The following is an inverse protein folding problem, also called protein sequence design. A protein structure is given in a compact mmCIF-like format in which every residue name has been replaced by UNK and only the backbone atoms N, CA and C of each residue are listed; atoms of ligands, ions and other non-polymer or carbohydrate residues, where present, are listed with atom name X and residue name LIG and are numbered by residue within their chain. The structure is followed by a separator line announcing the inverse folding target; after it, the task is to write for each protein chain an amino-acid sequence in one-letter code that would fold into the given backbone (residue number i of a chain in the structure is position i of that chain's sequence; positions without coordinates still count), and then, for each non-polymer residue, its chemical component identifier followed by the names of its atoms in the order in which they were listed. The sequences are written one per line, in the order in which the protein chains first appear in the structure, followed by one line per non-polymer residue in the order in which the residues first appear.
data_IF_534042188459
#
_entry.id   IF_534042188459
#
_cell.length_a   1.000
_cell.length_b   1.000
_cell.length_c   1.000
_cell.angle_alpha   90.00
_cell.angle_beta   90.00
_cell.angle_gamma   90.00
#
_symmetry.space_group_name_H-M   'P 1'
#
loop_
_entity.id
_entity.type
_entity.pdbx_description
1 polymer ?
#
# COMPACT_ATOMS: atom_id res chain seq x y z
N UNK A 1 18.87 10.08 -0.77
CA UNK A 1 18.20 10.24 0.14
C UNK A 1 16.82 9.77 0.17
N UNK A 2 15.70 10.69 -0.77
CA UNK A 2 14.69 10.61 -1.13
C UNK A 2 14.20 9.23 -1.55
N UNK A 3 14.75 8.14 -2.35
CA UNK A 3 14.53 7.28 -2.40
C UNK A 3 14.60 6.27 -1.29
N UNK A 4 15.39 6.22 -0.31
CA UNK A 4 14.90 5.53 0.96
C UNK A 4 13.77 6.21 1.70
N UNK A 5 13.40 7.29 1.65
CA UNK A 5 12.09 7.92 2.24
C UNK A 5 11.09 7.03 1.77
N UNK A 6 11.06 7.46 -0.04
CA UNK A 6 9.57 6.52 -0.56
C UNK A 6 9.31 5.26 0.09
N UNK A 7 10.57 4.27 -0.19
CA UNK A 7 10.77 2.97 0.32
C UNK A 7 10.29 3.07 1.59
N UNK A 8 10.40 3.57 2.61
CA UNK A 8 10.01 3.50 4.29
C UNK A 8 8.82 3.66 4.36
N UNK A 9 8.25 4.65 3.35
CA UNK A 9 6.82 5.60 3.73
C UNK A 9 5.79 4.38 3.05
N UNK A 10 6.34 3.82 1.77
CA UNK A 10 5.52 2.71 1.12
C UNK A 10 5.24 1.82 2.55
N UNK A 11 6.27 1.31 2.68
CA UNK A 11 6.85 0.09 3.92
C UNK A 11 5.61 0.02 5.28
N UNK A 12 6.06 1.53 5.73
CA UNK A 12 5.18 1.83 6.94
C UNK A 12 3.61 2.05 6.23
N UNK A 13 3.10 2.43 5.59
CA UNK A 13 1.75 2.39 5.13
C UNK A 13 0.88 0.74 5.09
N UNK A 14 2.27 -0.04 4.60
CA UNK A 14 2.09 -1.42 4.21
C UNK A 14 1.55 -1.79 5.73
N UNK A 15 2.47 -1.69 6.70
CA UNK A 15 2.50 -1.91 7.74
C UNK A 15 0.95 -1.42 8.81
N UNK A 16 0.64 -0.13 8.52
CA UNK A 16 -0.36 0.46 9.20
C UNK A 16 -1.41 -0.42 8.96
N UNK A 17 -1.75 -0.68 7.07
CA UNK A 17 -2.85 -1.17 6.75
C UNK A 17 -3.33 -2.55 7.43
N UNK A 18 -2.19 -3.01 8.13
CA UNK A 18 -2.40 -4.28 8.63
C UNK A 18 -3.64 -4.42 9.87
N UNK A 19 -3.71 -2.93 10.70
CA UNK A 19 -4.52 -2.63 11.87
C UNK A 19 -6.04 -1.66 11.05
N UNK A 20 -5.58 -1.17 9.99
CA UNK A 20 -6.39 -0.01 9.77
C UNK A 20 -7.02 -0.41 8.72
N UNK A 21 -8.21 -1.01 8.18
CA UNK A 21 -8.60 -1.32 6.64
C UNK A 21 -9.30 -0.30 5.74
N UNK A 22 -9.62 1.15 6.56
CA UNK A 22 -10.02 1.93 5.72
C UNK A 22 -9.48 3.11 5.33
N UNK A 23 -9.19 2.72 3.53
CA UNK A 23 -8.08 3.87 2.50
C UNK A 23 -8.40 5.20 3.41
N UNK A 24 -9.74 5.99 3.73
CA UNK A 24 -9.98 7.20 3.56
C UNK A 24 -9.58 7.66 5.37
N UNK A 25 -9.91 7.01 6.23
CA UNK A 25 -9.52 6.54 7.42
C UNK A 25 -7.92 6.89 7.60
N UNK A 26 -7.29 5.85 6.93
CA UNK A 26 -5.86 5.80 7.46
C UNK A 26 -5.01 7.11 6.31
N UNK A 27 -5.46 7.26 5.04
CA UNK A 27 -4.78 8.82 4.80
C UNK A 27 -5.39 10.21 5.80
N UNK A 28 -6.42 10.09 5.90
CA UNK A 28 -7.09 11.36 7.00
C UNK A 28 -6.11 11.61 8.32
N UNK A 29 -5.25 10.17 8.75
CA UNK A 29 -4.49 10.41 9.78
C UNK A 29 -2.80 10.79 9.24
N UNK A 30 -2.62 9.75 8.23
CA UNK A 30 -0.91 10.07 7.60
C UNK A 30 -0.98 11.41 6.74
N UNK A 31 -1.86 11.89 6.12
CA UNK A 31 -1.61 12.79 5.14
C UNK A 31 -0.79 14.59 5.68
N UNK A 32 -1.82 14.88 6.49
CA UNK A 32 -1.45 15.85 7.93
C UNK A 32 -0.38 16.39 8.10
N UNK A 33 0.59 14.67 8.52
CA UNK A 33 1.77 14.56 9.11
C UNK A 33 2.41 14.45 8.19
N UNK A 34 2.96 13.20 6.98
CA UNK A 34 3.81 12.81 6.34
C UNK A 34 3.76 14.13 4.99
N UNK A 35 2.76 14.47 4.25
CA UNK A 35 2.63 15.15 3.01
C UNK A 35 3.45 16.37 3.46
N UNK A 36 3.33 17.30 4.62
CA UNK A 36 3.99 18.49 4.55
C UNK A 36 5.70 18.13 4.49
N UNK A 37 6.26 17.19 5.84
CA UNK A 37 7.58 16.41 5.84
C UNK A 37 8.28 15.81 4.31
N UNK A 38 7.55 15.30 3.58
CA UNK A 38 8.33 14.51 2.40
C UNK A 38 8.10 15.54 1.41
N UNK A 39 7.47 16.59 1.53
CA UNK A 39 7.37 18.04 0.49
C UNK A 39 8.84 18.66 0.62
N UNK A 40 8.91 18.59 2.26
CA UNK A 40 10.27 19.14 2.60
C UNK A 40 11.06 18.75 2.04
N UNK A 41 11.20 17.47 2.00
CA UNK A 41 12.38 16.37 1.24
C UNK A 41 11.88 16.18 -0.35
N UNK A 42 11.63 16.81 -0.87
CA UNK A 42 11.76 17.25 -2.22
C UNK A 42 10.50 16.36 -3.18
N UNK A 43 9.62 15.53 -2.27
CA UNK A 43 8.17 14.98 -2.77
C UNK A 43 7.16 16.13 -3.58
N UNK A 44 6.44 15.88 -4.60
CA UNK A 44 5.25 16.28 -4.50
C UNK A 44 3.97 15.58 -3.98
N UNK A 45 2.60 16.63 -3.30
CA UNK A 45 1.84 15.65 -3.15
C UNK A 45 1.11 14.53 -3.43
N UNK A 46 0.69 14.64 -4.81
CA UNK A 46 0.65 13.64 -5.27
C UNK A 46 1.48 12.26 -5.78
N UNK A 47 2.71 12.65 -5.33
CA UNK A 47 3.94 10.94 -5.44
C UNK A 47 3.46 10.95 -3.81
N UNK A 48 3.49 11.79 -3.01
CA UNK A 48 2.97 11.16 -1.45
C UNK A 48 1.90 10.19 -1.38
N UNK A 49 0.89 11.10 -2.25
CA UNK A 49 -0.25 10.07 -2.13
C UNK A 49 -0.11 8.44 -3.17
N UNK A 50 0.36 8.67 -4.12
CA UNK A 50 1.21 7.65 -5.04
C UNK A 50 1.08 6.64 -4.17
N UNK A 51 2.73 6.95 -3.15
CA UNK A 51 3.09 5.76 -2.21
C UNK A 51 2.43 5.69 -0.89
N UNK A 52 1.46 6.19 -0.61
CA UNK A 52 0.51 6.16 0.36
C UNK A 52 -0.44 4.78 -0.41
N UNK A 53 -0.77 4.82 -1.52
CA UNK A 53 -1.65 3.86 -2.73
C UNK A 53 -0.85 3.28 -2.44
N UNK A 54 0.47 2.59 -3.26
CA UNK A 54 0.91 1.70 -3.47
C UNK A 54 0.90 0.69 -2.00
N UNK A 55 1.05 1.19 -0.57
CA UNK A 55 1.71 0.74 0.57
C UNK A 55 -0.15 0.26 0.89
N UNK A 56 -0.61 1.31 0.77
CA UNK A 56 -2.49 0.55 1.52
C UNK A 56 -2.78 -0.51 0.53
N UNK A 57 -2.59 -0.32 -0.98
CA UNK A 57 -3.31 -1.81 -1.74
C UNK A 57 -2.40 -3.06 -1.21
N UNK A 58 -0.94 -3.12 -1.20
CA UNK A 58 -0.51 -4.80 -1.23
C UNK A 58 -0.83 -5.39 -0.02
N UNK A 59 -1.46 -4.81 1.53
CA UNK A 59 -1.63 -5.70 2.69
C UNK A 59 -2.83 -5.52 3.13
N UNK A 60 -3.98 -4.97 1.93
CA UNK A 60 -4.98 -5.39 2.22
C UNK A 60 -5.69 -6.95 2.10
N UNK A 61 -5.03 -7.68 1.43
CA UNK A 61 -5.48 -9.19 1.04
C UNK A 61 -5.51 -10.21 2.50
N UNK A 62 -3.87 -9.42 3.16
CA UNK A 62 -3.40 -10.31 4.97
C UNK A 62 -4.01 -9.85 5.50
N UNK A 63 -4.64 -8.56 5.55
CA UNK A 63 -5.04 -7.96 6.82
C UNK A 63 -6.75 -8.43 7.54
N UNK A 64 -6.27 -8.83 8.93
CA UNK A 64 -7.83 -9.48 9.50
C UNK A 64 -8.94 -8.55 9.24
N UNK A 65 -8.25 -7.20 9.20
CA UNK A 65 -9.80 -6.17 9.46
C UNK A 65 -9.84 -5.89 7.99
N UNK A 66 -10.18 -6.83 7.27
CA UNK A 66 -10.35 -6.11 5.58
C UNK A 66 -11.99 -6.67 5.60
N UNK A 67 -13.00 -5.44 5.56
CA UNK A 67 -13.96 -5.69 5.54
C UNK A 67 -14.41 -7.21 4.65
N UNK A 68 -14.43 -7.29 3.39
CA UNK A 68 -15.15 -8.11 3.03
C UNK A 68 -14.05 -10.07 3.08
N UNK A 69 -13.27 -9.80 4.43
CA UNK A 69 -12.82 -11.16 4.87
C UNK A 69 -13.89 -12.34 5.44
N UNK A 70 -15.40 -12.30 5.92
CA UNK A 70 -15.54 -12.97 6.13
C UNK A 70 -16.66 -13.50 4.98
N UNK A 71 -16.55 -12.87 3.88
CA UNK A 71 -17.43 -13.24 2.44
C UNK A 71 -16.32 -14.05 2.03
N UNK A 72 -15.33 -13.44 1.64
CA UNK A 72 -14.16 -14.53 0.98
C UNK A 72 -13.79 -15.51 1.61
N UNK A 73 -13.90 -15.77 2.84
CA UNK A 73 -13.78 -17.33 3.50
C UNK A 73 -15.15 -18.13 3.47
N UNK A 74 -16.46 -17.53 3.16
CA UNK A 74 -17.52 -18.49 2.72
C UNK A 74 -17.25 -19.06 1.55
N UNK A 75 -16.89 -18.07 0.33
CA UNK A 75 -16.80 -18.25 -0.82
C UNK A 75 -15.21 -19.58 -0.86
N UNK A 76 -14.54 -19.64 -0.32
CA UNK A 76 -13.44 -20.33 -0.03
C UNK A 76 -13.94 -21.78 0.97
N UNK A 77 -15.03 -21.71 1.87
CA UNK A 77 -15.51 -22.98 2.00
C UNK A 77 -16.33 -23.96 1.09
N UNK A 78 -17.20 -22.81 0.25
CA UNK A 78 -16.88 -23.91 -0.72
C UNK A 78 -16.66 -24.69 -1.42
N UNK A 79 -15.16 -24.28 -1.51
CA UNK A 79 -13.90 -25.24 -1.91
C UNK A 79 -13.51 -26.15 -1.65
N UNK A 80 -13.05 -26.03 -0.13
CA UNK A 80 -12.70 -26.39 1.40
C UNK A 80 -13.17 -26.05 2.30
N UNK A 81 -13.89 -27.18 2.83
CA UNK A 81 -14.99 -27.25 4.01
C UNK A 81 -14.08 -26.53 5.51
N UNK A 82 -12.79 -26.74 5.86
CA UNK A 82 -12.07 -26.24 6.48
C UNK A 82 -11.60 -24.71 5.88
N UNK A 83 -11.52 -24.33 5.26
CA UNK A 83 -11.30 -22.82 5.00
C UNK A 83 -11.75 -22.00 5.71
N UNK A 84 -10.52 -20.81 6.11
CA UNK A 84 -10.78 -20.24 7.27
C UNK A 84 -9.71 -18.99 7.35
N UNK A 85 -9.74 -18.17 7.96
CA UNK A 85 -8.49 -17.08 8.43
C UNK A 85 -7.45 -17.02 7.95
N UNK A 86 -6.84 -18.05 8.47
CA UNK A 86 -5.40 -18.41 8.41
C UNK A 86 -4.90 -19.00 7.18
N UNK A 87 -6.14 -19.95 6.16
CA UNK A 87 -5.69 -20.58 4.90
C UNK A 87 -5.56 -19.69 4.06
N UNK A 88 -6.34 -18.51 4.12
CA UNK A 88 -6.14 -16.90 3.56
C UNK A 88 -5.08 -16.08 3.44
N UNK A 89 -4.88 -16.18 4.75
CA UNK A 89 -3.95 -15.06 4.81
C UNK A 89 -2.11 -15.92 4.43
N UNK A 90 -1.98 -16.81 4.98
CA UNK A 90 -1.00 -18.36 4.56
C UNK A 90 -1.06 -18.06 2.68
N UNK A 91 -1.62 -17.91 2.28
CA UNK A 91 -1.98 -18.69 1.03
C UNK A 91 -1.78 -17.27 0.12
N UNK A 92 -2.62 -16.11 0.81
CA UNK A 92 -1.71 -14.48 0.25
C UNK A 92 -0.90 -14.08 0.47
N UNK A 93 -0.34 -14.61 1.57
CA UNK A 93 0.92 -13.67 2.20
C UNK A 93 2.21 -13.93 0.91
N UNK A 94 2.60 -14.75 0.52
CA UNK A 94 3.70 -14.78 -0.61
C UNK A 94 3.11 -13.74 -1.97
N UNK A 95 2.05 -13.51 -2.12
CA UNK A 95 1.15 -12.62 -3.20
C UNK A 95 1.51 -10.99 -2.75
N UNK A 96 1.06 -10.85 -1.11
CA UNK A 96 1.49 -9.72 -1.15
C UNK A 96 2.31 -8.82 -1.08
N UNK A 97 3.32 -9.64 -0.62
CA UNK A 97 5.19 -9.86 -0.68
C UNK A 97 5.56 -9.73 -1.94
N UNK A 98 5.23 -10.38 -2.48
CA UNK A 98 5.81 -10.08 -3.95
C UNK A 98 5.22 -8.64 -4.66
N UNK A 99 3.79 -8.80 -4.48
CA UNK A 99 2.92 -7.31 -4.84
C UNK A 99 3.78 -6.09 -4.53
N UNK A 100 3.70 -5.87 -2.99
CA UNK A 100 4.37 -4.87 -2.41
C UNK A 100 5.82 -4.96 -3.13
N UNK A 101 6.71 -6.28 -2.94
CA UNK A 101 8.31 -5.61 -3.60
C UNK A 101 8.22 -4.77 -5.14
N UNK A 102 6.96 -6.05 -5.96
CA UNK A 102 6.80 -5.12 -7.52
C UNK A 102 6.56 -4.12 -7.68
N UNK A 103 5.64 -3.47 -7.02
CA UNK A 103 4.95 -1.99 -6.58
C UNK A 103 5.98 -0.95 -6.39
N UNK A 104 6.68 -1.14 -4.88
CA UNK A 104 8.08 -0.57 -5.30
C UNK A 104 8.97 -0.64 -5.96
N UNK A 105 9.09 -1.45 -6.55
CA UNK A 105 10.56 -1.58 -7.93
C UNK A 105 9.41 -0.78 -8.56
N UNK A 106 8.70 -0.42 -8.97
CA UNK A 106 8.00 0.10 -10.08
C UNK A 106 7.74 1.17 -9.73
N UNK A 107 7.72 1.74 -8.58
CA UNK A 107 7.49 3.12 -8.25
C UNK A 107 8.77 3.75 -8.31
N UNK A 108 10.13 3.34 -7.74
CA UNK A 108 11.33 3.71 -7.90
C UNK A 108 11.73 3.62 -9.07
N UNK A 109 11.11 2.93 -10.53
CA UNK A 109 12.15 3.19 -11.56
C UNK A 109 11.08 4.09 -12.31
N UNK A 110 10.00 4.81 -11.96
CA UNK A 110 8.89 5.34 -12.65
C UNK A 110 9.71 7.17 -11.94
N UNK A 111 9.91 6.92 -10.74
CA UNK A 111 10.49 7.99 -10.31
C UNK A 111 11.63 8.02 -10.85
N UNK A 112 13.00 7.39 -11.13
CA UNK A 112 14.12 7.98 -11.47
C UNK A 112 14.10 7.93 -12.87
N UNK A 113 13.09 7.43 -13.75
CA UNK A 113 12.61 7.96 -15.28
C UNK A 113 11.72 9.64 -14.89
N UNK A 114 11.79 10.18 -14.14
CA UNK A 114 11.26 11.29 -14.43
C UNK A 114 9.75 11.10 -14.87
N UNK A 115 9.16 10.31 -15.09
CA UNK A 115 7.51 10.31 -15.77
C UNK A 115 7.22 10.91 -14.91
N UNK A 116 6.01 11.81 -15.65
CA UNK A 116 4.73 12.38 -15.00
C UNK A 116 3.90 11.44 -14.30
N UNK A 117 3.73 11.63 -12.96
CA UNK A 117 2.58 10.78 -12.84
C UNK A 117 0.85 10.88 -13.10
N UNK A 118 0.98 12.03 -13.14
CA UNK A 118 -0.34 12.76 -14.35
C UNK A 118 -0.35 13.70 -14.86
N UNK A 119 -1.24 14.21 -15.41
CA UNK A 119 -0.94 15.75 -16.20
C UNK A 119 -0.99 16.37 -15.47
N UNK A 120 0.03 17.42 -15.82
CA UNK A 120 1.16 18.17 -15.14
C UNK A 120 1.43 18.06 -13.38
N UNK A 121 1.73 16.50 -13.33
CA UNK A 121 2.12 16.16 -12.08
C UNK A 121 3.22 15.49 -12.18
N UNK A 122 4.50 15.65 -11.62
CA UNK A 122 5.43 15.00 -11.27
C UNK A 122 5.78 14.38 -9.90
N UNK A 123 6.98 13.51 -9.88
CA UNK A 123 6.93 12.53 -8.80
C UNK A 123 7.73 13.49 -7.30
N UNK A 124 8.66 14.09 -7.94
CA UNK A 124 8.93 15.26 -7.25
C UNK A 124 8.33 16.72 -7.60
N UNK A 125 8.97 17.99 -6.65
CA UNK A 125 9.15 18.88 -6.91
C UNK A 125 10.19 19.60 -7.73
#
# INVERSE_FOLDING_TARGET
MSMVLMVAFIFLTAFVNLFMGGASSKWGLLAPIFVPMLMVAGFSPAGVQLMYRIGDSATNVISPLMNYLGVIVVFGQKYKKDFGVGNLMSMMMPISIAFLIGWTIVAVLWALAGIPIGPSTSFFI
#
